data_IF_510652654252
#
_entry.id   IF_510652654252
#
_cell.length_a   1.000
_cell.length_b   1.000
_cell.length_c   1.000
_cell.angle_alpha   90.00
_cell.angle_beta   90.00
_cell.angle_gamma   90.00
#
_symmetry.space_group_name_H-M   'P 1'
#
loop_
_entity.id
_entity.type
_entity.pdbx_description
1 polymer ?
#
# COMPACT_ATOMS: atom_id res chain seq x y z
N UNK A 1 8.76 2.01 -11.43
CA UNK A 1 8.70 0.97 -10.37
C UNK A 1 8.14 -0.40 -10.67
N UNK A 2 8.97 -1.00 -8.95
CA UNK A 2 9.12 -2.16 -9.21
C UNK A 2 8.06 -2.66 -7.91
N UNK A 3 7.01 -4.03 -8.67
CA UNK A 3 6.07 -4.81 -7.55
C UNK A 3 7.19 -5.84 -6.72
N UNK A 4 6.88 -5.33 -5.12
CA UNK A 4 7.43 -5.85 -3.80
C UNK A 4 6.45 -6.85 -3.80
N UNK A 5 7.52 -8.20 -3.48
CA UNK A 5 6.90 -9.64 -3.00
C UNK A 5 7.24 -10.08 -1.75
N UNK A 6 6.23 -9.53 -0.49
CA UNK A 6 6.55 -9.84 0.35
C UNK A 6 5.72 -11.37 0.75
N UNK A 7 7.22 -12.01 1.84
CA UNK A 7 6.39 -13.33 2.39
C UNK A 7 5.37 -13.07 3.53
N UNK A 8 4.18 -13.30 3.62
CA UNK A 8 2.90 -13.84 4.43
C UNK A 8 3.07 -14.06 5.99
N UNK A 9 2.79 -13.62 6.97
CA UNK A 9 3.19 -14.49 8.16
C UNK A 9 2.18 -15.23 8.56
N UNK A 10 3.03 -16.27 8.84
CA UNK A 10 2.14 -17.62 9.49
C UNK A 10 1.20 -17.43 10.69
N UNK A 11 0.23 -17.83 9.87
CA UNK A 11 -1.38 -17.94 10.93
C UNK A 11 -2.03 -16.19 10.59
N UNK A 12 -1.97 -15.80 10.13
CA UNK A 12 -2.65 -14.31 10.08
C UNK A 12 -3.39 -14.40 8.33
N UNK A 13 -4.23 -13.66 8.62
CA UNK A 13 -5.43 -13.57 7.26
C UNK A 13 -4.21 -12.64 6.31
N UNK A 14 -4.18 -13.25 5.15
CA UNK A 14 -3.22 -12.37 3.83
C UNK A 14 -4.96 -11.92 3.63
N UNK A 15 -4.77 -10.95 3.54
CA UNK A 15 -6.00 -9.74 2.84
C UNK A 15 -4.85 -9.30 1.48
N UNK A 16 -5.63 -9.91 0.14
CA UNK A 16 -5.66 -9.41 -1.35
C UNK A 16 -5.30 -8.19 -2.04
N UNK A 17 -5.76 -7.07 -1.17
CA UNK A 17 -6.74 -6.20 -1.68
C UNK A 17 -5.27 -4.97 -1.45
N UNK A 18 -3.81 -4.97 -1.36
CA UNK A 18 -3.00 -4.62 -1.14
C UNK A 18 -1.82 -4.73 -2.15
N UNK A 19 -0.86 -3.77 -2.27
CA UNK A 19 0.11 -3.71 -3.27
C UNK A 19 1.26 -3.03 -2.92
N UNK A 20 2.50 -3.33 -2.93
CA UNK A 20 4.12 -2.83 -2.63
C UNK A 20 5.05 -2.73 -3.46
N UNK A 21 5.36 -1.22 -3.93
CA UNK A 21 6.16 -0.77 -4.75
C UNK A 21 7.20 -0.33 -4.74
N UNK A 22 8.54 -0.23 -4.93
CA UNK A 22 9.54 0.49 -4.97
C UNK A 22 10.08 1.05 -5.85
N UNK A 23 9.93 2.43 -5.91
CA UNK A 23 11.15 3.55 -7.04
C UNK A 23 12.36 3.22 -7.20
N UNK A 24 12.97 3.97 -8.40
CA UNK A 24 14.37 3.47 -8.32
C UNK A 24 15.04 4.64 -7.09
N UNK A 25 14.59 5.71 -7.23
CA UNK A 25 14.69 6.38 -6.01
C UNK A 25 14.62 5.77 -4.41
N UNK A 26 14.24 4.47 -4.37
CA UNK A 26 14.28 3.69 -3.18
C UNK A 26 13.07 4.74 -2.28
N UNK A 27 12.24 4.90 -2.62
CA UNK A 27 10.65 5.27 -2.12
C UNK A 27 10.32 4.26 -1.81
N UNK A 28 9.09 3.83 -1.10
CA UNK A 28 8.59 3.11 -0.98
C UNK A 28 6.49 3.48 -1.48
N UNK A 29 6.37 2.77 -1.68
CA UNK A 29 4.49 3.04 -2.19
C UNK A 29 3.78 2.02 -2.29
N UNK A 30 2.77 2.14 -1.04
CA UNK A 30 1.34 1.31 -0.96
C UNK A 30 0.05 1.38 -1.39
N UNK A 31 -0.26 0.83 -2.30
CA UNK A 31 -1.42 0.75 -3.06
C UNK A 31 -2.37 0.13 -2.43
N UNK A 32 -3.67 0.47 -2.16
CA UNK A 32 -4.44 -0.16 -1.62
C UNK A 32 -5.93 0.01 -2.08
N UNK A 33 -6.60 -1.13 -2.51
CA UNK A 33 -7.69 -1.35 -2.60
C UNK A 33 -8.91 -1.02 -1.24
N UNK A 34 -9.44 0.17 -1.03
CA UNK A 34 -10.57 0.88 -0.18
C UNK A 34 -11.85 0.60 -0.43
N UNK A 35 -12.71 0.84 0.52
CA UNK A 35 -14.17 0.52 0.20
C UNK A 35 -14.56 1.67 1.11
N UNK A 36 -15.54 2.28 -0.34
CA UNK A 36 -16.14 3.47 0.96
C UNK A 36 -17.43 2.97 0.71
N UNK A 37 -18.83 2.88 1.34
CA UNK A 37 -20.03 2.20 1.04
C UNK A 37 -20.16 1.40 -0.19
N UNK A 38 -20.58 1.25 -1.45
CA UNK A 38 -20.30 0.83 -2.29
C UNK A 38 -19.61 0.76 -3.71
N UNK A 39 -18.50 1.63 -3.41
CA UNK A 39 -17.37 2.21 -4.38
C UNK A 39 -15.88 1.86 -3.93
N UNK A 40 -15.45 0.13 -4.30
CA UNK A 40 -14.13 0.53 -4.51
C UNK A 40 -13.15 1.28 -5.32
N UNK A 41 -12.46 2.18 -5.11
CA UNK A 41 -11.34 2.58 -5.10
C UNK A 41 -9.79 2.22 -4.82
N UNK A 42 -8.98 2.69 -5.72
CA UNK A 42 -7.32 2.66 -5.43
C UNK A 42 -6.83 4.01 -4.65
N UNK A 43 -5.99 3.74 -3.49
CA UNK A 43 -5.34 4.73 -2.34
C UNK A 43 -3.96 4.69 -2.64
N UNK A 44 -3.32 5.40 -3.26
CA UNK A 44 -1.70 4.94 -3.61
C UNK A 44 -1.17 6.49 -2.26
N UNK A 45 -0.54 5.62 -1.64
CA UNK A 45 0.18 6.43 -1.00
C UNK A 45 1.60 6.17 -0.71
N UNK A 46 2.51 7.38 -0.36
CA UNK A 46 4.52 7.22 -0.13
C UNK A 46 4.18 7.02 1.32
N UNK A 47 5.16 5.58 1.10
CA UNK A 47 5.77 5.24 3.12
C UNK A 47 6.32 6.54 3.25
N UNK A 48 6.23 7.11 4.72
CA UNK A 48 6.86 8.22 5.57
C UNK A 48 7.87 6.96 6.25
N UNK A 49 8.74 8.21 6.83
CA UNK A 49 9.86 7.65 7.88
C UNK A 49 9.85 6.45 9.08
N UNK A 50 8.08 6.25 9.57
CA UNK A 50 7.97 5.27 10.70
C UNK A 50 7.21 4.43 10.28
N UNK A 51 6.54 4.96 9.02
CA UNK A 51 5.86 3.48 8.19
C UNK A 51 7.36 2.65 7.70
N UNK A 52 8.64 3.45 6.83
CA UNK A 52 9.50 2.91 6.48
C UNK A 52 10.13 1.74 7.74
N UNK A 53 10.75 2.35 8.71
CA UNK A 53 11.24 1.94 9.75
C UNK A 53 10.34 0.80 9.99
N UNK A 54 8.85 0.42 10.44
CA UNK A 54 7.96 -0.41 10.65
C UNK A 54 8.06 -1.47 9.59
N UNK A 55 7.92 -1.04 8.67
CA UNK A 55 8.39 -2.01 7.32
C UNK A 55 9.54 -2.72 7.40
N UNK A 56 10.79 -2.01 7.59
CA UNK A 56 12.08 -2.26 7.76
C UNK A 56 12.18 -3.80 8.65
N UNK A 57 11.35 -3.48 10.35
CA UNK A 57 11.40 -4.32 11.08
C UNK A 57 10.51 -5.31 11.28
N UNK A 58 9.16 -4.98 10.40
CA UNK A 58 8.02 -6.14 10.76
C UNK A 58 7.89 -6.87 9.64
N UNK A 59 8.48 -6.32 8.08
CA UNK A 59 7.86 -6.72 6.73
C UNK A 59 6.63 -6.82 6.43
N UNK A 60 6.06 -8.10 5.82
CA UNK A 60 4.34 -7.68 5.91
C UNK A 60 3.84 -7.75 6.92
N UNK A 61 4.06 -7.88 7.73
CA UNK A 61 2.99 -7.77 9.16
C UNK A 61 2.88 -5.95 9.26
N UNK A 62 3.62 -5.11 9.23
CA UNK A 62 3.38 -3.98 9.45
C UNK A 62 2.91 -3.62 7.81
N UNK A 63 2.87 -4.07 6.66
CA UNK A 63 2.05 -3.70 5.25
C UNK A 63 0.67 -3.68 5.55
N UNK A 64 0.62 -5.40 6.15
CA UNK A 64 -1.06 -5.28 5.94
C UNK A 64 -1.12 -4.84 7.29
N UNK A 65 -1.08 -3.91 8.14
CA UNK A 65 -1.63 -3.30 9.37
C UNK A 65 -2.03 -2.05 8.66
N UNK A 66 -1.01 -1.49 7.97
CA UNK A 66 -1.23 -0.48 7.07
C UNK A 66 -2.14 -0.22 6.27
N UNK A 67 -1.96 -1.01 5.35
CA UNK A 67 -3.15 -1.93 4.69
C UNK A 67 -4.68 -1.38 4.94
N UNK A 68 -5.04 -2.35 6.50
CA UNK A 68 -6.36 -2.26 7.14
C UNK A 68 -6.55 -0.66 7.51
N UNK A 69 -5.72 -0.06 7.84
CA UNK A 69 -5.30 1.03 8.45
C UNK A 69 -5.71 2.29 7.73
N UNK A 70 -5.22 2.54 6.50
CA UNK A 70 -6.00 3.17 5.27
C UNK A 70 -7.18 2.61 4.60
N UNK A 71 -7.43 1.45 4.42
CA UNK A 71 -8.79 1.27 3.74
C UNK A 71 -9.88 1.42 4.93
N UNK A 72 -9.27 1.41 6.47
CA UNK A 72 -10.76 1.72 7.70
C UNK A 72 -10.77 3.59 7.53
N UNK A 73 -9.76 4.03 7.43
CA UNK A 73 -9.15 5.57 7.96
C UNK A 73 -8.46 5.96 6.75
N UNK A 74 -9.01 5.94 5.43
CA UNK A 74 -8.57 7.00 4.27
C UNK A 74 -8.48 8.05 4.53
N UNK A 75 -9.33 8.73 4.98
CA UNK A 75 -9.55 10.38 5.42
C UNK A 75 -8.01 11.02 5.74
N UNK A 76 -7.22 10.01 6.67
CA UNK A 76 -6.07 10.35 7.59
C UNK A 76 -5.04 10.54 6.43
N UNK A 77 -5.31 9.88 5.45
CA UNK A 77 -4.06 9.76 4.54
C UNK A 77 -4.24 10.91 3.47
N UNK A 78 -6.03 11.52 3.19
CA UNK A 78 -5.78 12.16 1.64
C UNK A 78 -4.34 13.00 1.63
N UNK A 79 -3.97 13.71 2.78
CA UNK A 79 -2.45 14.63 2.25
C UNK A 79 -1.53 14.35 1.50
N UNK A 80 -1.33 12.62 1.91
CA UNK A 80 -0.56 11.85 1.44
C UNK A 80 -0.66 11.24 -0.02
N UNK A 81 -1.94 11.44 -0.71
CA UNK A 81 -2.25 10.82 -1.48
C UNK A 81 -1.86 11.10 -2.76
N UNK A 82 -1.20 9.65 -3.54
CA UNK A 82 -0.92 9.94 -5.09
C UNK A 82 -1.61 9.93 -5.76
N UNK A 83 -1.67 10.84 -7.10
CA UNK A 83 -2.19 10.62 -8.07
C UNK A 83 -1.41 10.72 -9.35
N UNK A 84 -2.61 10.43 -10.68
CA UNK A 84 -2.05 10.71 -12.09
C UNK A 84 -1.58 9.83 -11.93
N UNK A 85 0.23 10.03 -13.10
CA UNK A 85 0.64 8.80 -13.98
C UNK A 85 1.63 7.71 -13.07
N UNK A 86 1.40 8.13 -11.92
CA UNK A 86 2.22 7.17 -10.99
C UNK A 86 1.34 6.00 -10.63
N UNK A 87 0.06 6.52 -10.00
CA UNK A 87 -1.00 5.91 -9.66
C UNK A 87 -1.53 5.27 -10.90
N UNK A 88 -1.73 5.77 -12.55
CA UNK A 88 -2.34 4.83 -13.26
C UNK A 88 -1.01 3.47 -13.66
N UNK A 89 0.40 3.97 -13.55
CA UNK A 89 1.54 2.44 -13.64
C UNK A 89 1.31 1.49 -13.06
N UNK A 90 0.74 2.09 -10.98
CA UNK A 90 0.49 1.17 -9.88
C UNK A 90 -0.57 0.43 -10.65
N UNK A 91 -1.55 1.19 -10.66
CA UNK A 91 -2.72 -0.07 -11.46
C UNK A 91 -2.49 -0.90 -12.16
N UNK A 92 -1.89 -0.63 -13.33
CA UNK A 92 -1.49 -1.94 -14.38
C UNK A 92 -0.25 -2.47 -13.75
N UNK A 93 0.10 -2.82 -12.89
CA UNK A 93 1.41 -3.42 -12.36
C UNK A 93 0.53 -4.09 -11.01
N UNK A 94 -0.82 -3.67 -10.66
CA UNK A 94 -1.00 -4.41 -9.78
C UNK A 94 -2.04 -5.50 -10.09
N UNK A 95 -2.34 -5.39 -11.38
CA UNK A 95 -3.51 -6.16 -12.25
C UNK A 95 -3.17 -7.53 -12.74
N UNK A 96 -1.57 -7.75 -13.13
CA UNK A 96 -0.54 -8.41 -13.73
C UNK A 96 -0.35 -9.35 -12.93
#
# INVERSE_FOLDING_TARGET
MELVRLTPAEYHICDNYWSLFKAEDGSVYILVECEASFVGYQAMIKLNAEELRDYHGLGWLSIQHLANRINYFVSDYNGRRITGPLLEQANQLSTR
#
